data_IF_188699110995
#
_entry.id   IF_188699110995
#
_cell.length_a   1.000
_cell.length_b   1.000
_cell.length_c   1.000
_cell.angle_alpha   90.00
_cell.angle_beta   90.00
_cell.angle_gamma   90.00
#
_symmetry.space_group_name_H-M   'P 1'
#
loop_
_entity.id
_entity.type
_entity.pdbx_description
1 polymer ?
#
# COMPACT_ATOMS: atom_id res chain seq x y z
N UNK A 1 -7.89 -43.46 -34.97
CA UNK A 1 -7.17 -42.91 -34.48
C UNK A 1 -6.78 -42.05 -35.32
N UNK A 2 -6.85 -40.63 -35.12
CA UNK A 2 -6.18 -39.85 -35.91
C UNK A 2 -6.12 -38.60 -35.10
N UNK A 3 -5.13 -38.02 -34.14
CA UNK A 3 -4.61 -37.13 -33.31
C UNK A 3 -4.47 -35.84 -34.37
N UNK A 4 -4.92 -34.88 -33.95
CA UNK A 4 -4.59 -33.29 -34.69
C UNK A 4 -5.39 -32.34 -34.18
N UNK A 5 -4.65 -31.36 -33.22
CA UNK A 5 -4.92 -29.32 -33.15
C UNK A 5 -5.45 -29.31 -31.82
N UNK A 6 -3.97 -29.70 -30.88
CA UNK A 6 -4.41 -28.96 -29.97
C UNK A 6 -3.53 -27.43 -30.24
N UNK A 7 -5.00 -26.54 -30.75
CA UNK A 7 -4.02 -24.75 -30.65
C UNK A 7 -5.04 -24.05 -30.12
N UNK A 8 -4.83 -24.46 -28.79
CA UNK A 8 -5.33 -23.26 -27.70
C UNK A 8 -4.43 -22.38 -27.97
N UNK A 9 -4.95 -21.26 -29.25
CA UNK A 9 -3.94 -19.94 -28.83
C UNK A 9 -4.48 -19.54 -27.96
N UNK A 10 -3.23 -19.60 -26.86
CA UNK A 10 -2.66 -18.31 -26.40
C UNK A 10 -3.44 -16.89 -26.75
N UNK A 11 -4.18 -16.26 -26.22
CA UNK A 11 -4.77 -14.78 -26.46
C UNK A 11 -3.76 -13.89 -26.03
N UNK A 12 -2.60 -14.00 -27.23
CA UNK A 12 -1.44 -13.10 -27.56
C UNK A 12 -1.91 -11.65 -27.82
N UNK A 13 -2.24 -11.08 -26.75
CA UNK A 13 -1.85 -9.51 -26.70
C UNK A 13 -0.78 -8.86 -27.26
N UNK A 14 -0.25 -9.42 -28.21
CA UNK A 14 1.55 -8.77 -28.64
C UNK A 14 1.18 -7.34 -29.52
N UNK A 15 0.34 -6.34 -29.07
CA UNK A 15 0.67 -5.26 -29.88
C UNK A 15 1.35 -4.70 -29.35
N UNK A 16 1.90 -4.36 -27.83
CA UNK A 16 3.45 -3.77 -27.20
C UNK A 16 4.40 -4.57 -27.28
N UNK A 17 5.99 -4.28 -27.51
CA UNK A 17 6.88 -5.25 -27.06
C UNK A 17 7.23 -5.60 -25.61
N UNK A 18 7.07 -6.80 -24.97
CA UNK A 18 7.37 -7.00 -24.20
C UNK A 18 8.62 -6.18 -23.22
N UNK A 19 9.39 -5.97 -23.70
CA UNK A 19 10.49 -5.04 -23.15
C UNK A 19 10.04 -3.48 -22.54
N UNK A 20 8.79 -3.00 -23.86
CA UNK A 20 8.41 -1.93 -23.15
C UNK A 20 7.45 -1.84 -21.82
N UNK A 21 6.89 -2.80 -21.45
CA UNK A 21 6.35 -3.17 -19.96
C UNK A 21 7.19 -3.23 -19.13
N UNK A 22 8.34 -4.40 -19.39
CA UNK A 22 9.63 -4.32 -18.59
C UNK A 22 9.74 -2.90 -17.85
N UNK A 23 10.40 -2.05 -18.92
CA UNK A 23 10.96 -0.77 -18.57
C UNK A 23 9.75 0.16 -17.80
N UNK A 24 8.40 -0.18 -18.06
CA UNK A 24 7.78 0.65 -17.19
C UNK A 24 7.49 0.04 -15.85
N UNK A 25 7.33 -0.93 -15.97
CA UNK A 25 7.41 -2.03 -14.62
C UNK A 25 8.44 -1.42 -13.51
N UNK A 26 9.40 -1.40 -13.98
CA UNK A 26 11.00 -0.99 -13.31
C UNK A 26 10.73 0.62 -13.21
N UNK A 27 9.96 1.24 -14.20
CA UNK A 27 9.88 2.88 -13.39
C UNK A 27 8.56 2.80 -12.30
N UNK A 28 7.88 2.16 -12.62
CA UNK A 28 6.67 2.18 -11.11
C UNK A 28 7.67 2.01 -10.17
N UNK A 29 8.13 0.41 -10.24
CA UNK A 29 9.40 -0.25 -9.01
C UNK A 29 10.10 0.97 -8.42
N UNK A 30 10.50 1.98 -9.11
CA UNK A 30 11.55 2.67 -8.64
C UNK A 30 11.03 4.14 -8.12
N UNK A 31 9.46 4.71 -8.78
CA UNK A 31 8.69 5.67 -8.75
C UNK A 31 8.26 5.01 -7.08
N UNK A 32 7.60 4.30 -6.36
CA UNK A 32 7.37 4.28 -5.37
C UNK A 32 8.19 4.51 -4.42
N UNK A 33 9.40 3.90 -4.89
CA UNK A 33 10.19 4.06 -3.92
C UNK A 33 10.91 5.75 -3.03
N UNK A 34 10.84 6.27 -4.25
CA UNK A 34 11.29 8.11 -4.86
C UNK A 34 10.30 8.20 -3.91
N UNK A 35 8.73 7.75 -3.92
CA UNK A 35 7.36 8.69 -2.84
C UNK A 35 7.29 8.07 -1.75
N UNK A 36 8.05 6.86 -1.23
CA UNK A 36 8.61 6.48 0.46
C UNK A 36 9.39 7.45 0.60
N UNK A 37 10.50 7.99 0.04
CA UNK A 37 11.35 9.04 0.34
C UNK A 37 11.02 10.29 0.59
N UNK A 38 10.40 10.50 -0.27
CA UNK A 38 9.57 12.23 -0.42
C UNK A 38 9.07 11.90 0.48
N UNK A 39 7.65 11.21 0.95
CA UNK A 39 7.05 11.19 1.71
C UNK A 39 7.68 11.27 2.95
N UNK A 40 8.40 10.40 3.44
CA UNK A 40 9.42 10.15 4.73
C UNK A 40 9.77 11.88 4.66
N UNK A 41 10.90 12.56 3.92
CA UNK A 41 11.64 13.58 3.95
C UNK A 41 10.45 14.40 4.54
N UNK A 42 9.51 14.64 3.50
CA UNK A 42 8.88 16.12 3.74
C UNK A 42 7.97 15.79 4.97
N UNK A 43 7.82 14.97 5.41
CA UNK A 43 7.42 14.55 6.89
C UNK A 43 8.29 15.25 7.78
N UNK A 44 9.49 14.66 8.00
CA UNK A 44 10.53 15.32 8.79
C UNK A 44 10.40 16.43 8.34
N UNK A 45 10.73 17.09 7.32
CA UNK A 45 11.03 18.63 7.28
C UNK A 45 9.63 19.62 8.08
N UNK A 46 8.22 18.77 7.27
CA UNK A 46 7.19 19.34 8.33
C UNK A 46 7.24 19.79 9.48
N UNK A 47 7.50 18.10 10.17
CA UNK A 47 7.22 18.45 11.32
C UNK A 47 8.57 19.07 12.25
N UNK A 48 9.62 19.60 11.78
CA UNK A 48 10.67 19.77 12.27
C UNK A 48 10.23 21.57 13.07
N UNK A 49 9.17 21.96 12.32
CA UNK A 49 8.41 23.75 12.82
C UNK A 49 8.07 23.31 14.04
N UNK A 50 7.60 21.82 14.78
CA UNK A 50 7.02 22.00 16.02
C UNK A 50 7.77 21.64 17.22
N UNK A 51 9.44 21.28 16.92
CA UNK A 51 10.31 21.63 18.09
C UNK A 51 10.47 22.95 18.18
N UNK A 52 10.56 23.38 19.77
CA UNK A 52 11.62 24.37 20.07
C UNK A 52 13.20 24.60 20.10
N UNK A 53 14.03 25.35 19.18
CA UNK A 53 14.92 26.26 19.07
C UNK A 53 16.05 25.21 20.03
N UNK A 54 15.58 25.51 21.52
CA UNK A 54 16.34 24.64 22.58
C UNK A 54 16.42 23.47 22.51
N UNK A 55 15.33 22.66 22.11
CA UNK A 55 15.88 21.55 21.80
C UNK A 55 15.97 20.49 20.39
N UNK A 56 17.29 21.51 19.61
CA UNK A 56 17.50 21.23 18.44
C UNK A 56 18.10 19.22 18.47
N UNK A 57 18.79 18.84 19.61
CA UNK A 57 19.42 17.88 19.66
C UNK A 57 18.00 16.55 19.56
N UNK A 58 16.66 16.80 19.89
CA UNK A 58 15.78 16.14 19.85
C UNK A 58 15.41 15.62 18.43
N UNK A 59 15.04 17.37 17.59
CA UNK A 59 15.07 17.07 16.50
C UNK A 59 15.68 16.51 15.46
N UNK A 60 17.30 16.36 15.84
CA UNK A 60 17.84 15.72 14.81
C UNK A 60 18.00 14.20 15.17
N UNK A 61 17.58 13.57 16.40
CA UNK A 61 17.38 12.12 16.51
C UNK A 61 15.83 12.36 16.09
N UNK A 62 15.15 12.84 15.81
CA UNK A 62 13.42 12.55 15.30
C UNK A 62 14.12 12.04 13.69
N UNK A 63 14.60 13.30 13.02
CA UNK A 63 14.78 13.47 11.65
C UNK A 63 15.85 11.81 11.46
N UNK A 64 16.87 11.42 12.42
CA UNK A 64 17.89 10.36 11.77
C UNK A 64 16.92 9.12 12.48
N UNK A 65 15.79 8.67 12.99
CA UNK A 65 14.85 7.76 13.55
C UNK A 65 14.27 7.93 12.14
N UNK A 66 13.22 9.02 11.58
CA UNK A 66 12.64 8.99 10.35
C UNK A 66 13.27 8.40 9.33
N UNK A 67 14.53 9.16 9.14
CA UNK A 67 15.50 8.43 7.82
C UNK A 67 15.65 6.94 8.08
N UNK A 68 15.24 6.02 9.34
CA UNK A 68 15.76 4.56 9.35
C UNK A 68 14.62 4.14 9.35
N UNK A 69 13.18 4.36 9.32
CA UNK A 69 12.05 4.02 9.22
C UNK A 69 11.82 3.88 7.87
N UNK A 70 12.17 4.90 7.10
CA UNK A 70 12.17 5.06 5.89
C UNK A 70 13.15 4.07 4.94
N UNK A 71 14.28 3.91 5.52
CA UNK A 71 15.47 2.92 4.97
C UNK A 71 14.69 1.21 5.27
N UNK A 72 14.38 1.51 6.20
CA UNK A 72 13.24 0.00 6.67
C UNK A 72 12.32 -0.45 5.47
N UNK A 73 11.68 0.73 5.30
CA UNK A 73 10.31 0.51 4.70
C UNK A 73 10.82 -0.10 3.19
N UNK A 74 11.59 0.50 2.47
CA UNK A 74 12.02 -0.02 1.28
C UNK A 74 12.68 -1.03 1.31
N UNK A 75 13.74 -1.13 2.11
CA UNK A 75 14.18 -2.65 2.47
C UNK A 75 13.43 -3.79 1.77
N UNK A 76 13.93 -5.15 1.35
CA UNK A 76 13.22 -6.05 0.47
C UNK A 76 13.33 -7.12 1.88
N UNK A 77 12.44 -8.07 2.34
CA UNK A 77 12.44 -8.79 3.28
C UNK A 77 12.11 -10.23 2.73
N UNK A 78 12.43 -10.87 3.65
CA UNK A 78 12.48 -12.96 3.00
C UNK A 78 11.01 -12.63 1.82
N UNK A 79 10.99 -13.19 0.87
CA UNK A 79 10.40 -13.04 -0.40
C UNK A 79 10.43 -12.14 -1.24
N UNK A 80 11.39 -11.11 -1.13
CA UNK A 80 11.36 -10.30 -2.58
C UNK A 80 10.30 -9.04 -2.15
N UNK A 81 9.66 -9.02 -1.23
CA UNK A 81 8.45 -7.58 -1.26
C UNK A 81 9.25 -6.80 0.14
N UNK A 82 8.81 -5.85 -0.09
CA UNK A 82 9.28 -4.34 0.61
C UNK A 82 8.33 -4.55 1.77
N UNK A 83 9.10 -3.84 2.48
CA UNK A 83 8.21 -3.98 4.00
C UNK A 83 6.84 -2.90 4.04
N UNK A 84 6.87 -1.85 3.02
CA UNK A 84 5.62 -1.55 2.99
C UNK A 84 4.53 -2.30 2.57
N UNK A 85 5.13 -3.16 1.98
CA UNK A 85 4.22 -4.19 1.12
C UNK A 85 3.27 -4.97 2.16
N UNK A 86 4.36 -5.35 2.98
CA UNK A 86 3.90 -6.12 3.93
C UNK A 86 2.90 -5.31 4.99
N UNK A 87 3.05 -4.23 5.23
CA UNK A 87 2.41 -2.82 6.47
C UNK A 87 0.86 -3.03 5.57
N UNK A 88 0.71 -2.61 3.91
CA UNK A 88 -0.19 -2.11 3.73
C UNK A 88 -1.16 -3.67 3.32
N UNK A 89 -0.79 -4.74 3.51
CA UNK A 89 -1.36 -6.33 3.58
C UNK A 89 -2.03 -6.57 4.57
N UNK A 90 -0.93 -5.83 5.72
CA UNK A 90 -1.67 -6.34 7.28
C UNK A 90 -2.99 -5.26 7.77
N UNK A 91 -2.13 -3.75 6.87
CA UNK A 91 -3.62 -2.57 7.81
C UNK A 91 -5.14 -3.03 6.46
N UNK A 92 -4.81 -3.61 5.14
CA UNK A 92 -5.53 -3.92 4.37
C UNK A 92 -6.64 -4.94 5.12
N UNK A 93 -6.27 -6.48 5.58
CA UNK A 93 -6.85 -6.96 6.28
C UNK A 93 -7.49 -6.96 7.37
N UNK A 94 -6.69 -6.00 8.47
CA UNK A 94 -7.35 -5.58 9.43
C UNK A 94 -8.53 -4.77 9.30
N UNK A 95 -8.60 -3.75 8.18
CA UNK A 95 -9.52 -3.11 7.94
C UNK A 95 -10.79 -3.78 7.27
N UNK A 96 -10.46 -5.05 6.42
CA UNK A 96 -11.69 -5.67 5.86
C UNK A 96 -12.01 -6.39 7.16
N UNK A 97 -11.64 -7.03 7.91
CA UNK A 97 -12.21 -7.46 9.23
C UNK A 97 -13.00 -6.74 10.41
N UNK A 98 -12.25 -5.20 10.51
CA UNK A 98 -13.53 -4.18 10.98
C UNK A 98 -14.29 -4.08 10.29
N UNK A 99 -14.47 -3.98 8.96
CA UNK A 99 -15.82 -3.71 8.17
C UNK A 99 -16.64 -4.62 8.09
N UNK A 100 -16.57 -6.24 8.32
CA UNK A 100 -17.21 -7.85 8.46
C UNK A 100 -17.99 -7.17 9.81
N UNK A 101 -17.25 -6.45 10.81
CA UNK A 101 -17.64 -6.56 12.24
C UNK A 101 -19.00 -5.79 12.41
N UNK A 102 -18.92 -4.76 11.45
CA UNK A 102 -19.87 -3.83 11.85
C UNK A 102 -21.31 -3.94 10.41
N UNK A 103 -20.61 -4.60 9.52
CA UNK A 103 -21.61 -5.01 8.42
C UNK A 103 -23.24 -5.54 9.09
N UNK A 104 -23.12 -6.71 10.50
CA UNK A 104 -24.33 -7.07 11.22
C UNK A 104 -25.28 -5.73 11.69
N UNK A 105 -24.54 -5.36 12.70
CA UNK A 105 -24.72 -3.71 13.22
C UNK A 105 -25.32 -2.98 12.34
N UNK A 106 -25.23 -2.75 11.37
CA UNK A 106 -25.61 -2.07 10.00
C UNK A 106 -26.74 -2.41 9.54
N UNK A 107 -27.50 -3.58 9.26
CA UNK A 107 -28.54 -4.09 9.24
C UNK A 107 -29.59 -4.55 9.67
N UNK A 108 -29.09 -4.66 11.44
CA UNK A 108 -29.69 -4.41 12.79
C UNK A 108 -30.54 -3.14 12.51
N UNK A 109 -30.04 -2.17 12.87
CA UNK A 109 -30.48 -0.40 12.96
C UNK A 109 -31.36 -0.29 11.78
N UNK A 110 -31.15 -0.54 10.45
CA UNK A 110 -31.90 -0.23 8.94
C UNK A 110 -32.97 -1.19 9.04
N UNK A 111 -33.09 -2.22 9.83
CA UNK A 111 -34.33 -2.89 10.30
C UNK A 111 -35.57 -2.53 11.25
N UNK A 112 -34.64 -1.70 12.35
CA UNK A 112 -35.61 -1.06 13.21
C UNK A 112 -35.94 -0.23 13.15
N UNK A 113 -35.34 0.71 12.58
CA UNK A 113 -36.01 2.41 11.95
C UNK A 113 -36.95 1.90 10.70
N UNK A 114 -36.64 1.13 9.72
CA UNK A 114 -37.99 0.49 9.21
C UNK A 114 -38.88 0.31 10.12
N UNK A 115 -39.15 -0.59 10.94
CA UNK A 115 -39.97 -1.22 12.01
C UNK A 115 -40.82 0.09 12.67
N UNK A 116 -40.03 1.25 12.85
CA UNK A 116 -40.81 2.20 14.04
C UNK A 116 -41.29 3.36 12.81
N UNK A 117 -40.67 2.88 11.44
CA UNK A 117 -41.46 4.10 10.70
C UNK A 117 -42.87 3.18 10.07
N UNK A 118 -43.37 2.72 10.50
CA UNK A 118 -45.10 1.43 10.22
C UNK A 118 -45.47 1.27 10.77
N UNK A 119 -45.44 2.11 12.10
CA UNK A 119 -46.36 2.50 13.06
C UNK A 119 -46.85 4.00 13.44
#
# INVERSE_FOLDING_TARGET
>A
MKVGNLMNQGSDNYGVPRDIFAKFKMGIFYGVDFGVMAIGGGFAWWFNRFFPVSQWLNMIIFDVITAIIVVFLIIHTNGGKRNYTVLLLFLRTKTGRIKRQFKPLKKAQGKEIETDANF
#
